data_IF_533786781362
#
_entry.id   IF_533786781362
#
_cell.length_a   1.000
_cell.length_b   1.000
_cell.length_c   1.000
_cell.angle_alpha   90.00
_cell.angle_beta   90.00
_cell.angle_gamma   90.00
#
_symmetry.space_group_name_H-M   'P 1'
#
loop_
_entity.id
_entity.type
_entity.pdbx_description
1 polymer ?
#
# COMPACT_ATOMS: atom_id res chain seq x y z
N UNK A 1 37.16 -16.90 7.11
CA UNK A 1 35.95 -17.24 8.47
C UNK A 1 35.29 -16.06 7.93
N UNK A 2 34.28 -15.86 7.44
CA UNK A 2 32.92 -14.88 7.57
C UNK A 2 32.69 -14.74 8.55
N UNK A 3 32.38 -13.49 9.31
CA UNK A 3 31.92 -13.51 10.55
C UNK A 3 30.87 -13.42 10.53
N UNK A 4 29.51 -14.34 11.21
CA UNK A 4 28.31 -13.97 10.61
C UNK A 4 27.86 -12.66 10.85
N UNK A 5 27.13 -12.06 9.90
CA UNK A 5 26.81 -10.21 10.08
C UNK A 5 25.74 -10.66 11.13
N UNK A 6 26.08 -9.54 12.47
CA UNK A 6 25.33 -9.69 13.07
C UNK A 6 24.08 -8.72 12.59
N UNK A 7 22.49 -9.53 12.15
CA UNK A 7 21.65 -9.01 11.92
C UNK A 7 21.61 -7.13 13.06
N UNK A 8 21.60 -5.94 12.40
CA UNK A 8 20.87 -4.94 13.14
C UNK A 8 19.53 -5.29 13.40
N UNK A 9 19.20 -4.01 14.74
CA UNK A 9 17.87 -4.09 15.20
C UNK A 9 17.05 -3.38 14.71
N UNK A 10 16.12 -3.96 13.95
CA UNK A 10 15.31 -3.55 13.16
C UNK A 10 14.82 -2.10 13.74
N UNK A 11 14.42 -0.73 12.67
CA UNK A 11 13.81 0.12 12.99
C UNK A 11 12.23 0.34 12.55
N UNK A 12 11.75 0.96 13.31
CA UNK A 12 9.72 0.71 13.25
C UNK A 12 9.72 1.98 11.84
N UNK A 13 9.12 1.36 10.58
CA UNK A 13 8.95 2.24 9.51
C UNK A 13 8.28 3.87 9.43
N UNK A 14 8.66 4.49 8.76
CA UNK A 14 7.84 6.02 8.96
C UNK A 14 6.51 5.46 8.38
N UNK A 15 5.62 6.06 8.46
CA UNK A 15 4.49 6.05 8.09
C UNK A 15 4.74 7.23 6.50
N UNK A 16 3.26 6.88 5.92
CA UNK A 16 3.96 7.04 4.53
C UNK A 16 2.37 7.81 4.19
N UNK A 17 2.08 8.75 3.39
CA UNK A 17 0.70 9.29 2.96
C UNK A 17 -0.16 9.88 3.90
N UNK A 18 -1.29 10.41 3.38
CA UNK A 18 -2.41 11.02 4.13
C UNK A 18 -3.10 10.52 5.45
N UNK A 19 -3.61 10.47 6.43
CA UNK A 19 -4.33 9.72 7.65
C UNK A 19 -5.48 9.20 7.07
N UNK A 20 -6.03 8.59 8.44
CA UNK A 20 -7.58 8.42 8.08
C UNK A 20 -7.94 7.78 6.82
N UNK A 21 -7.33 6.54 6.41
CA UNK A 21 -7.78 5.82 5.65
C UNK A 21 -8.60 4.02 6.73
N UNK A 22 -8.72 3.50 5.66
CA UNK A 22 -9.06 1.86 5.98
C UNK A 22 -8.38 0.94 5.42
N UNK A 23 -7.77 0.07 5.93
CA UNK A 23 -6.92 -1.65 5.21
C UNK A 23 -8.06 -2.12 4.60
N UNK A 24 -8.38 -1.99 3.76
CA UNK A 24 -8.80 -3.22 2.61
C UNK A 24 -8.27 -4.05 1.70
N UNK A 25 -8.19 -5.19 1.25
CA UNK A 25 -7.22 -5.77 0.60
C UNK A 25 -8.34 -6.51 -0.71
N UNK A 26 -8.21 -6.47 -1.92
CA UNK A 26 -8.84 -7.40 -2.95
C UNK A 26 -8.74 -8.93 -2.36
N UNK A 27 -10.55 -9.39 -2.58
CA UNK A 27 -10.24 -10.89 -2.26
C UNK A 27 -8.84 -11.60 -2.49
N UNK A 28 -8.55 -12.78 -1.61
CA UNK A 28 -7.55 -13.43 -1.99
C UNK A 28 -6.04 -12.77 -2.28
N UNK A 29 -5.89 -11.32 -2.12
CA UNK A 29 -4.98 -10.84 -1.86
C UNK A 29 -3.75 -10.18 -0.30
N UNK A 30 -2.86 -10.49 -0.46
CA UNK A 30 -2.32 -9.85 0.82
C UNK A 30 -1.98 -7.79 0.82
N UNK A 31 -1.21 -7.29 1.84
CA UNK A 31 -1.18 -6.41 1.99
C UNK A 31 -0.19 -6.02 1.36
N UNK A 32 0.33 -6.77 0.40
CA UNK A 32 1.50 -6.06 -0.63
C UNK A 32 0.53 -5.75 -1.73
N UNK A 33 0.52 -4.38 -1.52
CA UNK A 33 0.03 -3.82 -2.57
C UNK A 33 0.47 -3.67 -4.04
N UNK A 34 2.24 -3.95 -4.09
CA UNK A 34 2.54 -3.68 -5.29
C UNK A 34 2.46 -5.36 -6.45
N UNK A 35 2.17 -5.90 -6.05
CA UNK A 35 1.87 -7.21 -6.39
C UNK A 35 0.44 -7.15 -6.65
N UNK A 36 -0.43 -6.19 -6.51
CA UNK A 36 -1.48 -5.82 -7.34
C UNK A 36 -1.95 -5.81 -8.30
N UNK A 37 -2.53 -6.46 -9.28
CA UNK A 37 -2.71 -6.13 -10.63
C UNK A 37 -4.03 -5.09 -10.78
N UNK A 38 -4.65 -4.59 -12.14
CA UNK A 38 -5.62 -3.81 -12.53
C UNK A 38 -6.57 -4.12 -12.14
N UNK A 39 -7.13 -5.54 -12.26
CA UNK A 39 -8.60 -6.02 -11.43
C UNK A 39 -8.74 -6.31 -10.10
N UNK A 40 -7.17 -6.40 -9.19
CA UNK A 40 -6.98 -6.47 -8.29
C UNK A 40 -7.46 -5.12 -7.25
N UNK A 41 -6.35 -3.95 -8.13
CA UNK A 41 -7.10 -2.55 -7.72
C UNK A 41 -8.32 -2.49 -7.65
N UNK A 42 -8.98 -2.17 -8.81
CA UNK A 42 -11.06 -2.05 -9.45
C UNK A 42 -11.40 -3.11 -8.25
N UNK A 43 -11.50 -4.05 -7.90
CA UNK A 43 -12.21 -5.21 -6.47
C UNK A 43 -11.71 -4.50 -5.34
N UNK A 44 -10.16 -3.58 -5.26
CA UNK A 44 -10.29 -2.60 -3.91
C UNK A 44 -10.86 -1.70 -3.90
N UNK A 45 -10.97 -1.40 -4.91
CA UNK A 45 -12.12 0.47 -4.89
C UNK A 45 -13.55 0.07 -4.55
N UNK A 46 -14.03 -0.98 -4.96
CA UNK A 46 -15.45 -1.45 -4.86
C UNK A 46 -15.55 -1.89 -3.09
N UNK A 47 -14.66 -1.75 -2.40
CA UNK A 47 -15.02 -2.24 -1.26
C UNK A 47 -15.43 -0.85 -0.42
N UNK A 48 -15.09 0.11 -1.10
CA UNK A 48 -15.41 2.23 -0.44
C UNK A 48 -15.37 3.24 -1.46
N UNK A 49 -15.85 2.64 -2.47
CA UNK A 49 -16.35 3.27 -4.08
C UNK A 49 -17.27 2.32 -4.71
N UNK A 50 -18.69 2.60 -4.58
CA UNK A 50 -19.33 1.39 -5.46
C UNK A 50 -19.08 1.50 -7.40
N UNK A 51 -19.32 1.27 -8.24
CA UNK A 51 -18.62 1.08 -9.49
C UNK A 51 -19.95 1.97 -9.95
N UNK A 52 -21.46 2.28 -9.39
CA UNK A 52 -22.61 2.00 -9.89
C UNK A 52 -22.34 3.87 -9.47
N UNK A 53 -22.09 4.39 -8.71
CA UNK A 53 -21.94 5.29 -7.72
C UNK A 53 -20.52 6.41 -8.34
N UNK A 54 -19.31 5.73 -8.46
CA UNK A 54 -18.41 6.32 -9.09
C UNK A 54 -18.24 5.91 -10.51
N UNK A 55 -18.66 5.56 -11.58
CA UNK A 55 -18.47 5.14 -12.84
C UNK A 55 -17.18 6.05 -13.55
N UNK A 56 -16.85 6.98 -13.56
CA UNK A 56 -15.92 7.62 -14.23
C UNK A 56 -14.92 7.46 -13.35
N UNK A 57 -14.59 7.11 -11.80
CA UNK A 57 -13.57 7.20 -11.55
C UNK A 57 -12.68 5.54 -12.10
N UNK A 58 -13.89 4.50 -12.11
CA UNK A 58 -13.29 3.07 -13.05
C UNK A 58 -12.81 3.53 -14.21
N UNK A 59 -13.61 4.33 -14.77
CA UNK A 59 -13.48 4.29 -16.25
C UNK A 59 -11.65 5.03 -16.50
N UNK A 60 -11.34 6.17 -15.35
CA UNK A 60 -10.27 6.92 -15.63
C UNK A 60 -8.74 5.95 -14.91
N UNK A 61 -9.06 4.96 -13.73
CA UNK A 61 -8.46 3.97 -13.27
C UNK A 61 -8.19 2.46 -14.80
N UNK A 62 -9.21 2.57 -15.40
CA UNK A 62 -8.91 1.54 -16.64
C UNK A 62 -8.00 2.05 -17.69
N UNK A 63 -8.69 3.41 -17.70
CA UNK A 63 -7.71 4.10 -19.26
C UNK A 63 -6.51 4.36 -18.69
N UNK A 64 -5.87 4.61 -17.56
CA UNK A 64 -4.56 4.94 -16.85
C UNK A 64 -3.68 3.54 -17.12
N UNK A 65 -4.83 2.90 -16.87
CA UNK A 65 -4.12 1.07 -16.24
C UNK A 65 -3.45 1.42 -14.58
N UNK A 66 -4.16 2.05 -13.50
CA UNK A 66 -3.84 2.13 -12.33
C UNK A 66 -3.82 0.59 -12.14
N UNK A 67 -2.48 -0.12 -11.71
CA UNK A 67 -2.17 -1.02 -10.81
C UNK A 67 -1.60 -0.39 -8.96
N UNK A 68 -1.25 -1.87 -8.48
CA UNK A 68 -1.22 -1.39 -7.27
C UNK A 68 0.28 -1.26 -7.20
N UNK A 69 1.52 -1.13 -8.50
CA UNK A 69 2.98 -0.35 -7.97
C UNK A 69 2.49 1.23 -8.32
N UNK A 70 1.32 1.34 -9.25
CA UNK A 70 1.30 2.44 -9.68
C UNK A 70 0.67 3.34 -8.33
N UNK A 71 -0.29 2.73 -7.55
CA UNK A 71 -1.25 3.14 -6.62
C UNK A 71 0.13 3.16 -5.17
N UNK A 72 1.06 2.45 -5.30
CA UNK A 72 2.49 2.74 -4.06
C UNK A 72 3.10 3.76 -4.08
N UNK A 73 3.40 4.22 -5.50
CA UNK A 73 4.09 5.02 -6.01
C UNK A 73 3.24 6.92 -6.06
N UNK A 74 2.35 6.37 -6.52
CA UNK A 74 1.07 7.99 -6.02
C UNK A 74 1.26 8.07 -4.71
N UNK A 75 0.94 7.24 -3.76
CA UNK A 75 1.10 7.37 -2.47
C UNK A 75 2.79 7.97 -1.74
N UNK A 76 3.55 7.14 -2.06
CA UNK A 76 5.45 7.45 -1.47
C UNK A 76 5.80 8.67 -1.87
N UNK A 77 5.34 8.85 -3.53
CA UNK A 77 5.93 10.39 -4.20
C UNK A 77 4.74 11.01 -4.62
N UNK A 78 3.76 11.63 -3.72
CA UNK A 78 2.82 11.83 -4.29
C UNK A 78 3.05 13.71 -5.17
N UNK A 79 2.72 14.03 -6.34
CA UNK A 79 2.90 14.74 -7.10
C UNK A 79 1.48 15.56 -6.94
N UNK A 80 1.63 17.15 -7.01
CA UNK A 80 0.64 18.27 -7.47
C UNK A 80 -0.33 17.64 -8.35
N UNK A 81 -1.08 17.91 -7.90
CA UNK A 81 -2.64 17.85 -9.14
C UNK A 81 -2.48 16.81 -9.97
N UNK A 82 -1.67 15.12 -9.78
CA UNK A 82 -1.63 14.28 -10.21
C UNK A 82 -3.22 13.44 -11.07
N UNK A 83 -4.04 14.26 -9.78
CA UNK A 83 -5.87 13.10 -10.07
C UNK A 83 -6.52 14.00 -11.23
N UNK A 84 -5.65 15.28 -11.47
CA UNK A 84 -6.10 16.08 -13.08
C UNK A 84 -5.52 15.54 -14.05
N UNK A 85 -3.62 14.76 -13.96
CA UNK A 85 -3.36 14.04 -15.16
C UNK A 85 -3.77 12.95 -15.26
N UNK A 86 -4.32 12.28 -14.57
CA UNK A 86 -4.82 11.05 -14.48
C UNK A 86 -6.50 11.02 -14.65
N UNK A 87 -7.16 11.79 -14.41
CA UNK A 87 -8.59 12.57 -15.18
C UNK A 87 -9.09 11.31 -13.53
N UNK A 88 -8.84 11.53 -12.36
CA UNK A 88 -9.31 10.82 -11.71
C UNK A 88 -10.17 11.95 -11.01
N UNK A 89 -11.54 12.05 -10.22
CA UNK A 89 -12.33 12.97 -9.72
C UNK A 89 -11.46 13.55 -8.25
N UNK A 90 -11.53 14.12 -7.81
CA UNK A 90 -10.78 15.04 -7.04
C UNK A 90 -10.94 13.74 -5.16
N UNK A 91 -12.25 13.66 -5.37
CA UNK A 91 -12.79 13.33 -3.52
C UNK A 91 -12.77 11.75 -4.12
N UNK A 92 -12.62 11.06 -4.99
CA UNK A 92 -12.39 9.49 -5.16
C UNK A 92 -10.54 9.41 -5.46
N UNK A 93 -10.00 10.34 -5.84
CA UNK A 93 -8.52 10.00 -5.88
C UNK A 93 -7.95 10.28 -3.84
N UNK A 94 -8.63 11.17 -3.47
CA UNK A 94 -8.34 11.43 -2.22
C UNK A 94 -8.65 10.17 -1.08
N UNK A 95 -9.91 9.65 -1.20
CA UNK A 95 -10.33 8.08 -0.72
C UNK A 95 -9.55 7.37 -1.29
N UNK A 96 -8.84 6.90 -2.44
CA UNK A 96 -7.94 6.22 -2.56
C UNK A 96 -6.47 6.85 -2.49
N UNK A 97 -6.14 7.49 -1.70
CA UNK A 97 -4.79 8.04 -1.52
C UNK A 97 -4.78 7.50 -0.02
N UNK A 98 -6.03 7.55 1.12
CA UNK A 98 -5.84 7.52 2.21
C UNK A 98 -6.27 6.03 2.36
N UNK A 99 -6.64 5.26 1.86
CA UNK A 99 -6.88 3.76 2.07
C UNK A 99 -6.05 3.14 1.55
N UNK A 100 -4.68 3.81 0.09
CA UNK A 100 -3.80 2.67 -0.11
C UNK A 100 -2.70 3.44 0.75
N UNK A 101 -2.46 4.43 1.52
CA UNK A 101 -1.45 4.86 2.29
C UNK A 101 -1.63 3.76 4.03
N UNK A 102 -3.00 3.42 4.01
CA UNK A 102 -3.31 2.55 5.67
C UNK A 102 -2.78 1.22 5.00
N UNK A 103 -2.78 0.54 3.72
CA UNK A 103 -2.67 -0.94 3.47
C UNK A 103 -1.57 -0.85 3.71
N UNK A 104 -0.52 0.24 3.06
CA UNK A 104 1.20 0.26 2.82
C UNK A 104 1.56 0.06 4.35
N UNK A 105 1.12 1.15 4.98
CA UNK A 105 1.62 1.48 6.66
C UNK A 105 1.46 0.01 7.34
N UNK A 106 0.18 -0.97 6.97
CA UNK A 106 0.02 -2.10 7.77
C UNK A 106 1.09 -3.16 7.28
N UNK A 107 1.12 -3.24 5.53
CA UNK A 107 1.87 -4.21 5.51
C UNK A 107 3.44 -3.66 5.62
N UNK A 108 4.46 -2.62 5.90
CA UNK A 108 5.57 -2.10 6.75
C UNK A 108 5.51 -2.50 7.87
N UNK A 109 4.55 -2.69 8.78
CA UNK A 109 4.85 -2.99 9.80
C UNK A 109 4.35 -4.16 10.60
N UNK A 110 3.49 -5.30 9.80
CA UNK A 110 3.74 -6.46 9.49
C UNK A 110 4.85 -7.08 9.25
N UNK A 111 5.76 -6.63 8.48
CA UNK A 111 7.36 -6.79 7.96
C UNK A 111 8.29 -6.28 8.95
N UNK A 112 7.82 -5.66 9.71
CA UNK A 112 8.71 -4.82 10.48
C UNK A 112 8.33 -5.95 12.04
N UNK A 113 7.15 -6.32 12.26
CA UNK A 113 7.31 -7.36 13.36
C UNK A 113 8.13 -8.27 13.07
N UNK A 114 8.05 -9.25 11.57
CA UNK A 114 8.48 -10.17 11.38
C UNK A 114 9.90 -10.32 11.24
N UNK A 115 10.94 -9.25 10.67
CA UNK A 115 12.27 -8.23 11.19
C UNK A 115 12.27 -8.50 12.83
N UNK A 116 11.66 -8.35 13.31
CA UNK A 116 11.61 -7.97 14.45
C UNK A 116 11.97 -9.13 15.40
N UNK A 117 10.92 -10.00 15.23
CA UNK A 117 10.57 -11.39 16.22
C UNK A 117 11.83 -12.79 15.28
N UNK A 118 12.51 -12.47 14.04
CA UNK A 118 13.63 -12.79 13.45
C UNK A 118 14.92 -12.87 14.21
N UNK A 119 15.09 -11.03 14.76
CA UNK A 119 15.99 -10.53 15.44
C UNK A 119 15.95 -10.71 17.00
N UNK A 120 15.15 -11.29 17.73
CA UNK A 120 14.60 -11.75 19.04
C UNK A 120 15.43 -13.19 18.82
N UNK A 121 14.95 -13.99 17.80
CA UNK A 121 15.31 -15.44 17.85
C UNK A 121 16.70 -15.99 18.38
N UNK A 122 17.58 -14.80 16.85
CA UNK A 122 18.76 -15.16 16.94
C UNK A 122 19.49 -14.50 17.83
N UNK A 123 19.12 -13.69 18.75
CA UNK A 123 19.68 -12.87 19.84
C UNK A 123 19.34 -13.89 21.03
N UNK A 124 18.47 -14.65 21.03
CA UNK A 124 18.30 -16.23 22.16
C UNK A 124 18.52 -17.05 21.72
N UNK A 125 19.38 -17.12 20.91
CA UNK A 125 20.18 -18.41 20.20
C UNK A 125 21.61 -18.28 20.45
N UNK A 126 22.09 -17.10 20.44
CA UNK A 126 23.51 -16.58 21.12
C UNK A 126 24.49 -16.59 22.37
N UNK A 127 22.91 -16.94 23.44
CA UNK A 127 23.08 -16.71 25.17
C UNK A 127 22.59 -17.86 25.35
#
# INVERSE_FOLDING_TARGET
MDQPELMSKPREPPKVGPPGGSVFTPPGKDLDIRKWNKEDVDMWMSCFLRPDIYPNTYLATTKQQIDGETLYWMVKDPQKDIHQVLQIPFLSYRVMMRNAAAVINEYNQEEFQKQWAMFRAQRNRST
#
